data_IF_612160510090
#
_entry.id   IF_612160510090
#
_cell.length_a   1.000
_cell.length_b   1.000
_cell.length_c   1.000
_cell.angle_alpha   90.00
_cell.angle_beta   90.00
_cell.angle_gamma   90.00
#
_symmetry.space_group_name_H-M   'P 1'
#
loop_
_entity.id
_entity.type
_entity.pdbx_description
1 polymer ?
#
# COMPACT_ATOMS: atom_id res chain seq x y z
N UNK A 1 -32.25 -13.93 11.04
CA UNK A 1 -31.49 -13.03 10.40
C UNK A 1 -30.36 -12.15 10.68
N UNK A 2 -29.42 -12.11 12.31
CA UNK A 2 -28.70 -12.00 12.45
C UNK A 2 -27.40 -12.74 12.05
N UNK A 3 -27.64 -13.89 11.85
CA UNK A 3 -26.51 -15.16 11.55
C UNK A 3 -25.63 -14.43 9.90
N UNK A 4 -27.05 -14.26 9.37
CA UNK A 4 -26.87 -14.05 7.61
C UNK A 4 -25.98 -12.71 7.69
N UNK A 5 -26.33 -11.48 8.57
CA UNK A 5 -26.05 -9.99 8.66
C UNK A 5 -24.35 -10.77 9.44
N UNK A 6 -23.79 -11.37 10.37
CA UNK A 6 -22.75 -11.77 10.78
C UNK A 6 -21.97 -12.79 9.83
N UNK A 7 -22.66 -13.61 8.81
CA UNK A 7 -21.53 -14.02 7.75
C UNK A 7 -21.31 -13.17 6.59
N UNK A 8 -21.89 -12.08 6.10
CA UNK A 8 -21.59 -11.15 5.43
C UNK A 8 -20.73 -10.00 5.83
N UNK A 9 -20.80 -10.18 7.32
CA UNK A 9 -19.62 -8.60 7.70
C UNK A 9 -18.28 -9.53 7.80
N UNK A 10 -18.03 -11.27 8.19
CA UNK A 10 -17.03 -11.91 8.06
C UNK A 10 -16.71 -12.31 6.54
N UNK A 11 -17.48 -12.47 5.71
CA UNK A 11 -17.27 -12.22 4.63
C UNK A 11 -16.48 -11.28 3.61
N UNK A 12 -17.14 -9.77 4.30
CA UNK A 12 -16.48 -9.16 3.56
C UNK A 12 -15.19 -8.27 3.94
N UNK A 13 -14.86 -8.76 5.53
CA UNK A 13 -13.57 -8.52 6.35
C UNK A 13 -12.56 -9.24 5.50
N UNK A 14 -12.74 -10.48 5.12
CA UNK A 14 -11.91 -11.72 4.80
C UNK A 14 -11.59 -11.35 3.20
N UNK A 15 -12.44 -10.99 2.58
CA UNK A 15 -12.81 -9.98 1.18
C UNK A 15 -11.39 -8.50 1.24
N UNK A 16 -11.21 -7.83 2.49
CA UNK A 16 -10.90 -6.81 2.54
C UNK A 16 -8.81 -7.02 2.58
N UNK A 17 -8.96 -8.10 3.66
CA UNK A 17 -7.50 -8.70 3.90
C UNK A 17 -7.27 -9.20 2.98
N UNK A 18 -7.76 -9.90 2.11
CA UNK A 18 -7.03 -10.32 0.65
C UNK A 18 -6.28 -10.08 -0.57
N UNK A 19 -6.86 -8.17 -0.18
CA UNK A 19 -7.11 -7.36 -1.37
C UNK A 19 -5.63 -6.43 -0.83
N UNK A 20 -5.45 -6.19 0.45
CA UNK A 20 -4.37 -5.30 1.13
C UNK A 20 -3.05 -6.38 1.39
N UNK A 21 -1.89 -5.57 1.35
CA UNK A 21 -0.42 -5.70 1.72
C UNK A 21 0.01 -5.17 2.32
N UNK A 22 1.30 -5.54 2.43
CA UNK A 22 2.46 -4.55 3.11
C UNK A 22 3.70 -4.41 1.72
N UNK A 23 4.38 -3.12 1.45
CA UNK A 23 4.97 -2.63 0.59
C UNK A 23 5.52 -1.12 0.30
N UNK A 24 6.32 -1.41 -0.32
CA UNK A 24 6.72 0.08 -0.93
C UNK A 24 5.45 0.36 -1.51
N UNK A 25 5.30 2.10 -1.33
CA UNK A 25 4.19 2.59 -2.13
C UNK A 25 4.70 2.73 -4.19
N UNK A 26 3.99 2.48 -4.82
CA UNK A 26 4.58 3.04 -6.23
C UNK A 26 4.06 4.09 -6.85
N UNK A 27 4.99 4.91 -6.78
CA UNK A 27 4.47 5.69 -8.03
C UNK A 27 3.86 5.14 -9.00
N UNK A 28 2.81 5.71 -9.46
CA UNK A 28 1.99 5.68 -11.02
C UNK A 28 2.42 6.19 -11.91
N UNK A 29 2.87 7.50 -11.74
CA UNK A 29 3.40 8.33 -13.17
C UNK A 29 5.09 7.43 -13.37
N UNK A 30 6.00 7.66 -12.17
CA UNK A 30 7.21 7.35 -12.77
C UNK A 30 7.27 5.35 -13.19
N UNK A 31 6.27 4.49 -11.87
CA UNK A 31 6.38 3.48 -12.04
C UNK A 31 7.78 2.75 -10.75
N UNK A 32 8.24 3.61 -10.25
CA UNK A 32 9.40 3.66 -9.10
C UNK A 32 8.67 3.67 -7.86
N UNK A 33 9.30 3.26 -7.06
CA UNK A 33 9.02 3.56 -5.58
C UNK A 33 8.53 5.06 -4.94
N UNK A 34 7.55 5.37 -4.17
CA UNK A 34 7.98 6.55 -3.74
C UNK A 34 9.05 6.83 -2.72
N UNK A 35 9.43 8.25 -3.37
CA UNK A 35 10.53 8.69 -2.26
C UNK A 35 10.28 8.82 -0.61
N UNK A 36 10.88 9.16 0.01
CA UNK A 36 10.81 9.30 1.36
C UNK A 36 11.60 10.79 1.16
N UNK A 37 10.92 12.11 1.22
CA UNK A 37 11.48 13.39 0.82
C UNK A 37 11.91 14.09 1.99
N UNK A 38 10.78 13.74 2.82
CA UNK A 38 10.74 15.03 4.10
C UNK A 38 10.67 13.77 5.50
N UNK A 39 9.61 13.06 5.69
CA UNK A 39 9.79 12.31 6.99
C UNK A 39 9.00 11.16 7.10
N UNK A 40 8.73 10.67 8.06
CA UNK A 40 7.85 9.54 8.17
C UNK A 40 6.23 9.82 8.09
N UNK A 41 5.75 11.34 8.91
CA UNK A 41 4.72 11.50 8.95
C UNK A 41 4.01 11.58 7.28
N UNK A 42 5.21 12.37 6.34
CA UNK A 42 4.77 12.40 5.23
C UNK A 42 4.15 11.08 4.44
N UNK A 43 5.11 9.81 4.38
CA UNK A 43 5.19 8.60 4.05
C UNK A 43 3.70 7.91 4.85
N UNK A 44 3.41 8.10 6.10
CA UNK A 44 2.11 8.15 6.67
C UNK A 44 1.18 8.59 5.95
N UNK A 45 1.03 9.64 5.55
CA UNK A 45 -0.26 10.73 5.14
C UNK A 45 -0.42 9.60 3.65
N UNK A 46 1.27 9.64 2.83
CA UNK A 46 0.29 9.27 1.44
C UNK A 46 -0.18 7.50 1.75
N UNK A 47 0.19 6.78 2.87
CA UNK A 47 0.18 5.66 2.68
C UNK A 47 -1.82 5.68 3.44
N UNK A 48 -2.46 6.13 4.09
CA UNK A 48 -3.20 6.58 4.77
C UNK A 48 -4.41 6.86 3.28
N UNK A 49 -3.52 8.16 2.89
CA UNK A 49 -4.90 8.97 1.67
C UNK A 49 -4.91 7.36 -0.15
N UNK A 50 -4.24 6.27 0.34
CA UNK A 50 -4.27 4.91 -0.55
C UNK A 50 -4.80 4.13 0.17
N UNK A 51 -5.72 4.25 1.32
CA UNK A 51 -6.16 3.42 2.17
C UNK A 51 -5.69 2.30 2.91
N UNK A 52 -4.36 2.40 3.02
CA UNK A 52 -3.17 2.02 3.62
C UNK A 52 -3.50 2.33 5.13
N UNK A 53 -3.06 1.43 6.32
CA UNK A 53 -3.10 1.59 7.69
C UNK A 53 -1.90 2.78 8.20
N UNK A 54 -0.70 2.06 7.89
CA UNK A 54 0.63 3.02 8.97
C UNK A 54 1.89 2.92 7.31
N UNK A 55 2.23 4.14 7.30
CA UNK A 55 3.16 4.14 6.61
C UNK A 55 4.39 5.15 7.01
N UNK A 56 6.32 4.60 6.66
CA UNK A 56 7.06 5.36 7.30
C UNK A 56 8.23 5.11 6.15
N UNK A 57 9.45 6.10 6.84
CA UNK A 57 10.30 5.88 5.12
C UNK A 57 11.33 4.61 6.25
N UNK A 58 11.41 3.94 5.02
CA UNK A 58 12.33 2.46 5.11
C UNK A 58 13.02 2.34 4.36
N UNK A 59 14.31 1.74 4.79
CA UNK A 59 15.40 1.51 4.18
C UNK A 59 16.29 2.19 3.80
N UNK A 60 17.12 3.00 4.61
CA UNK A 60 17.75 3.93 4.49
C UNK A 60 17.39 5.30 4.40
N UNK A 61 16.26 5.41 4.58
CA UNK A 61 15.19 6.38 4.85
C UNK A 61 14.60 7.21 3.60
N UNK A 62 15.08 5.81 2.59
CA UNK A 62 14.77 6.42 0.66
C UNK A 62 13.62 6.39 -0.04
N UNK A 63 12.89 5.25 0.77
CA UNK A 63 11.41 4.73 0.20
C UNK A 63 10.29 4.71 1.27
N UNK A 64 8.88 5.04 0.99
CA UNK A 64 7.83 5.27 2.15
C UNK A 64 7.19 3.47 1.40
N UNK A 65 7.24 2.87 2.95
CA UNK A 65 7.17 1.91 3.18
C UNK A 65 5.71 1.81 3.87
N UNK A 66 4.06 1.01 3.17
CA UNK A 66 2.80 0.98 3.47
C UNK A 66 2.53 -0.10 4.68
N UNK A 67 1.69 -0.50 4.94
CA UNK A 67 0.76 -1.70 5.72
C UNK A 67 -0.70 -1.61 5.16
N UNK A 68 -0.76 -2.40 4.77
CA UNK A 68 -2.61 -2.51 4.49
C UNK A 68 -2.87 -2.08 3.38
N UNK A 69 -2.06 -1.27 2.33
CA UNK A 69 -2.37 -0.73 1.14
C UNK A 69 -3.13 -1.62 0.72
N UNK A 70 -3.71 -1.41 -0.84
CA UNK A 70 -4.52 -2.34 -1.90
C UNK A 70 -3.30 -2.62 -2.69
N UNK A 71 -3.32 -3.84 -2.93
CA UNK A 71 -1.64 -4.52 -4.07
C UNK A 71 -1.43 -3.43 -5.13
N UNK A 72 -2.34 -2.70 -5.84
CA UNK A 72 -2.50 -1.63 -6.82
C UNK A 72 -2.05 -0.83 -6.39
N UNK A 73 -1.54 -0.40 -4.85
CA UNK A 73 -0.80 0.96 -5.17
C UNK A 73 0.39 0.86 -4.20
N UNK A 74 1.03 -0.39 -4.25
CA UNK A 74 2.14 -1.25 -3.69
C UNK A 74 3.38 -1.52 -5.00
N UNK A 75 4.66 -1.17 -5.15
CA UNK A 75 5.22 -1.32 -5.96
C UNK A 75 5.91 -2.73 -5.61
N UNK A 76 6.18 -3.42 -6.93
CA UNK A 76 6.10 -4.79 -6.65
C UNK A 76 7.16 -4.92 -8.05
N UNK A 77 8.49 -5.96 -7.58
CA UNK A 77 10.05 -6.50 -8.36
C UNK A 77 9.10 -6.97 -9.94
N UNK A 78 8.61 -8.19 -9.98
CA UNK A 78 7.90 -9.04 -11.26
C UNK A 78 7.31 -7.47 -12.11
N UNK A 79 6.85 -6.82 -11.94
CA UNK A 79 5.95 -5.51 -12.44
C UNK A 79 6.94 -4.34 -12.38
N UNK A 80 7.38 -4.48 -11.99
CA UNK A 80 8.68 -3.01 -12.29
C UNK A 80 8.50 -2.44 -13.42
N UNK A 81 8.21 -0.89 -13.72
CA UNK A 81 8.45 -0.35 -14.80
C UNK A 81 9.52 0.86 -14.69
N UNK A 82 9.46 1.31 -13.47
CA UNK A 82 10.60 2.41 -12.84
C UNK A 82 11.58 2.72 -13.92
N UNK A 83 11.49 4.28 -14.93
CA UNK A 83 12.44 4.31 -15.73
C UNK A 83 12.12 3.75 -16.64
N UNK A 84 11.45 3.32 -17.54
CA UNK A 84 10.74 2.36 -18.91
C UNK A 84 11.52 1.57 -19.07
N UNK A 85 12.28 0.85 -18.12
CA UNK A 85 12.82 -0.60 -18.04
C UNK A 85 11.86 -1.67 -18.49
N UNK A 86 11.23 -1.53 -19.57
CA UNK A 86 10.84 -3.09 -19.97
C UNK A 86 11.38 -4.57 -20.27
#
# INVERSE_FOLDING_TARGET
MMKIIIFLIVSSLVLIGVKTDNGYLLDKYTGCKVWCVINNESCNSECKIRRGNYGYCYFWKLACYCEGAPKSELWHCETNKCNGRM
#
